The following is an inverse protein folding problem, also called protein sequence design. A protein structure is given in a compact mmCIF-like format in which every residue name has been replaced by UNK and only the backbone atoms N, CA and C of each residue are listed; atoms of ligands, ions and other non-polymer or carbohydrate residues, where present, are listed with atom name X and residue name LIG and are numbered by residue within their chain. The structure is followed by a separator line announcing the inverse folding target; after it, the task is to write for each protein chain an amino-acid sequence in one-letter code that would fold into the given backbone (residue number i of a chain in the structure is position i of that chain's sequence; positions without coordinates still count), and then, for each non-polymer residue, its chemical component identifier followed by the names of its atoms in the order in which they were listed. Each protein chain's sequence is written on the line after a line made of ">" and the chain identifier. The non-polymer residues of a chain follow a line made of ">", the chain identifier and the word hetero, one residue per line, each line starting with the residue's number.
data_IF_339291416617
#
_entry.id   IF_339291416617
#
_cell.length_a   1.000
_cell.length_b   1.000
_cell.length_c   1.000
_cell.angle_alpha   90.00
_cell.angle_beta   90.00
_cell.angle_gamma   90.00
#
_symmetry.space_group_name_H-M   'P 1'
#
loop_
_entity.id
_entity.type
_entity.pdbx_description
1 polymer ?
#
# COMPACT_ATOMS: atom_id res chain seq x y z
N UNK A 1 -6.01 3.84 -11.17
CA UNK A 1 -5.31 5.24 -11.24
C UNK A 1 -5.87 6.35 -10.60
N UNK A 2 -5.28 7.32 -9.60
CA UNK A 2 -5.29 8.38 -8.68
C UNK A 2 -5.83 9.59 -9.73
N UNK A 3 -5.13 10.08 -10.37
CA UNK A 3 -5.15 10.97 -11.43
C UNK A 3 -4.06 11.16 -12.32
N UNK A 4 -4.76 11.47 -14.03
CA UNK A 4 -4.38 11.80 -15.16
C UNK A 4 -3.62 13.12 -14.90
N UNK A 5 -1.69 13.27 -14.85
CA UNK A 5 -1.07 14.45 -14.61
C UNK A 5 -0.86 15.18 -15.87
N UNK A 6 -0.83 14.49 -17.46
CA UNK A 6 -0.75 15.34 -18.15
C UNK A 6 -1.43 14.21 -19.86
N UNK A 7 -1.53 14.79 -20.88
CA UNK A 7 -1.94 14.22 -21.98
C UNK A 7 -1.51 14.88 -23.15
N UNK A 8 -0.53 14.38 -23.80
CA UNK A 8 -0.31 14.77 -25.79
C UNK A 8 -0.92 13.89 -26.63
N UNK A 9 -1.19 14.64 -27.65
CA UNK A 9 -1.76 13.87 -28.39
C UNK A 9 -1.40 14.81 -29.78
N UNK A 10 -0.80 13.91 -30.92
CA UNK A 10 -0.60 14.28 -32.01
C UNK A 10 -1.13 13.42 -33.51
N UNK A 11 -1.49 14.22 -34.48
CA UNK A 11 -1.92 13.72 -35.63
C UNK A 11 -1.01 13.15 -36.55
N UNK A 12 -1.34 12.39 -37.08
CA UNK A 12 -0.47 11.95 -38.18
C UNK A 12 -1.80 11.24 -39.53
N UNK A 13 -1.98 12.11 -40.42
CA UNK A 13 -2.92 12.28 -41.57
C UNK A 13 -3.90 11.76 -40.44
N UNK A 14 -4.91 10.62 -40.43
CA UNK A 14 -6.25 10.87 -39.91
C UNK A 14 -6.17 9.96 -38.67
N UNK A 15 -4.87 9.58 -38.26
CA UNK A 15 -4.65 8.60 -37.07
C UNK A 15 -4.27 10.14 -35.63
N UNK A 16 -4.65 9.41 -34.83
CA UNK A 16 -4.47 10.29 -33.40
C UNK A 16 -3.41 9.38 -32.94
N UNK A 17 -2.68 9.64 -32.15
CA UNK A 17 -1.12 9.01 -31.40
C UNK A 17 -1.71 10.25 -30.40
N UNK A 18 -1.37 9.12 -28.83
CA UNK A 18 -1.20 9.99 -27.81
C UNK A 18 -0.32 9.24 -26.94
N UNK A 19 0.14 10.13 -25.90
CA UNK A 19 0.71 9.98 -24.84
C UNK A 19 0.34 10.33 -23.33
N UNK A 20 -0.10 9.17 -22.20
CA UNK A 20 -0.92 9.59 -21.18
C UNK A 20 0.49 9.60 -20.08
N UNK A 21 0.33 10.30 -18.88
CA UNK A 21 1.06 10.31 -17.67
C UNK A 21 0.19 10.13 -16.30
N UNK A 22 -0.14 8.61 -15.66
CA UNK A 22 -0.60 8.51 -15.01
C UNK A 22 -0.53 8.38 -13.81
N UNK A 23 -0.72 8.87 -12.61
CA UNK A 23 -0.45 9.13 -11.66
C UNK A 23 -1.25 8.06 -10.66
N UNK A 24 -0.29 6.42 -10.00
CA UNK A 24 -1.07 5.29 -9.38
C UNK A 24 -0.53 5.27 -8.07
N UNK A 25 -1.55 4.99 -6.95
CA UNK A 25 -1.03 4.74 -5.60
C UNK A 25 -0.07 4.03 -5.65
N UNK A 26 1.42 4.36 -5.04
CA UNK A 26 2.64 3.61 -4.91
C UNK A 26 2.43 1.80 -4.07
N UNK A 27 1.52 2.11 -3.24
CA UNK A 27 1.08 0.58 -2.54
C UNK A 27 0.33 -0.26 -3.50
N UNK A 28 -0.16 0.65 -4.39
CA UNK A 28 -0.83 -0.65 -5.34
C UNK A 28 -0.13 -1.80 -5.90
N UNK A 29 -0.77 -2.97 -5.72
CA UNK A 29 -0.31 -4.32 -5.76
C UNK A 29 -0.07 -4.35 -7.62
N UNK A 30 1.16 -4.68 -8.11
CA UNK A 30 1.52 -4.86 -9.89
C UNK A 30 0.76 -5.67 -10.46
N UNK A 31 -0.07 -6.52 -9.93
CA UNK A 31 -0.88 -7.16 -10.81
C UNK A 31 -2.33 -6.11 -10.59
N UNK A 32 -2.88 -5.55 -9.74
CA UNK A 32 -4.39 -4.89 -9.90
C UNK A 32 -3.82 -3.64 -10.55
N UNK A 33 -2.41 -3.48 -10.63
CA UNK A 33 -2.13 -2.16 -11.46
C UNK A 33 -1.88 -2.56 -13.10
N UNK A 34 -1.55 -3.69 -13.60
CA UNK A 34 -1.82 -3.82 -14.83
C UNK A 34 -3.26 -4.37 -15.18
N UNK A 35 -3.80 -4.99 -14.43
CA UNK A 35 -5.60 -4.99 -14.36
C UNK A 35 -6.23 -4.29 -14.83
N UNK A 36 -5.98 -2.80 -14.38
CA UNK A 36 -6.44 -1.12 -14.28
C UNK A 36 -5.95 -0.35 -15.55
N UNK A 37 -4.80 -0.89 -16.06
CA UNK A 37 -3.78 -0.16 -17.22
C UNK A 37 -4.69 -1.09 -18.38
N UNK A 38 -4.73 -1.73 -18.33
CA UNK A 38 -5.43 -3.08 -19.36
C UNK A 38 -6.80 -2.49 -19.92
N UNK A 39 -7.47 -2.24 -18.87
CA UNK A 39 -8.64 -1.70 -18.77
C UNK A 39 -8.93 -0.30 -19.61
N UNK A 40 -8.08 0.58 -18.87
CA UNK A 40 -8.09 2.09 -19.27
C UNK A 40 -7.45 1.94 -21.04
N UNK A 41 -6.45 1.01 -21.35
CA UNK A 41 -6.18 0.51 -22.57
C UNK A 41 -7.15 0.47 -23.78
N UNK A 42 -8.19 -0.63 -23.23
CA UNK A 42 -9.15 -0.97 -23.83
C UNK A 42 -10.15 -0.09 -24.01
N UNK A 43 -10.53 0.71 -22.90
CA UNK A 43 -11.69 1.97 -22.50
C UNK A 43 -11.54 3.02 -23.55
N UNK A 44 -9.85 3.54 -23.93
CA UNK A 44 -9.36 4.60 -24.57
C UNK A 44 -9.93 4.21 -25.94
N UNK A 45 -9.41 2.75 -26.64
CA UNK A 45 -9.43 2.21 -27.80
C UNK A 45 -11.39 2.00 -28.24
N UNK A 46 -12.05 1.52 -27.44
CA UNK A 46 -13.24 1.89 -28.02
C UNK A 46 -13.99 3.03 -27.80
N UNK A 47 -13.54 4.17 -27.14
CA UNK A 47 -13.96 5.52 -27.02
C UNK A 47 -13.59 6.23 -28.13
N UNK A 48 -12.29 6.23 -28.56
CA UNK A 48 -11.44 7.59 -29.10
C UNK A 48 -11.22 6.46 -30.82
N UNK A 49 -12.50 7.30 -31.65
CA UNK A 49 -12.14 7.55 -33.12
C UNK A 49 -10.75 7.61 -33.85
N UNK A 50 -10.35 6.52 -34.62
CA UNK A 50 -9.41 6.87 -35.01
C UNK A 50 -7.65 6.87 -34.12
N UNK A 51 -7.93 6.25 -33.10
CA UNK A 51 -6.92 5.89 -32.48
C UNK A 51 -6.09 4.93 -33.04
N UNK A 52 -4.73 5.42 -33.36
CA UNK A 52 -3.26 4.74 -33.63
C UNK A 52 -2.70 4.12 -32.77
N UNK A 53 -2.43 5.05 -31.68
CA UNK A 53 -1.84 4.72 -30.53
C UNK A 53 -1.97 5.25 -29.37
N UNK A 54 -1.68 4.85 -27.92
CA UNK A 54 -1.57 5.64 -26.93
C UNK A 54 -0.34 4.50 -26.13
N UNK A 55 0.47 5.39 -25.61
CA UNK A 55 1.13 5.07 -24.26
C UNK A 55 0.79 5.55 -23.15
N UNK A 56 1.19 4.94 -22.67
CA UNK A 56 0.62 5.10 -20.86
C UNK A 56 2.14 4.82 -19.86
N UNK A 57 2.27 6.06 -19.71
CA UNK A 57 3.63 6.42 -18.57
C UNK A 57 2.94 6.34 -16.97
N UNK A 58 3.56 5.02 -16.53
CA UNK A 58 3.33 5.20 -15.24
C UNK A 58 4.16 6.23 -14.31
N UNK A 59 3.64 6.84 -13.68
CA UNK A 59 4.72 7.72 -12.57
C UNK A 59 3.89 7.73 -11.15
N UNK A 60 4.28 6.77 -10.50
CA UNK A 60 4.27 6.46 -8.63
C UNK A 60 4.81 7.74 -8.15
N UNK A 61 4.30 8.47 -7.40
CA UNK A 61 4.44 9.37 -6.94
C UNK A 61 5.32 9.17 -5.24
N UNK A 62 6.51 9.81 -5.07
CA UNK A 62 7.39 9.16 -4.03
C UNK A 62 6.57 9.68 -3.15
N UNK A 63 6.09 8.52 -1.78
CA UNK A 63 5.35 8.88 -0.57
C UNK A 63 6.00 9.60 0.32
N UNK A 64 5.82 11.01 0.44
CA UNK A 64 6.28 12.11 1.50
C UNK A 64 6.05 11.27 2.97
N UNK A 65 5.57 10.72 3.02
CA UNK A 65 4.99 10.07 4.52
C UNK A 65 4.75 8.63 4.35
N UNK A 66 5.16 7.61 5.28
CA UNK A 66 4.84 6.00 5.02
C UNK A 66 4.66 6.12 6.42
N UNK A 67 3.26 5.44 6.59
CA UNK A 67 2.55 5.00 8.17
C UNK A 67 2.91 3.59 7.98
N UNK A 68 3.54 2.90 8.76
CA UNK A 68 3.92 1.52 9.04
C UNK A 68 3.04 0.79 10.17
N UNK A 69 2.19 -0.11 10.07
CA UNK A 69 1.47 -0.46 11.32
C UNK A 69 2.29 -1.97 11.92
N UNK A 70 2.71 -2.34 12.97
CA UNK A 70 3.94 -3.38 13.25
C UNK A 70 2.32 -4.03 14.32
N UNK A 71 1.78 -5.45 14.40
CA UNK A 71 1.10 -5.79 15.94
C UNK A 71 2.11 -5.92 16.94
N UNK A 72 2.05 -5.74 18.22
CA UNK A 72 2.97 -5.61 19.33
C UNK A 72 1.99 -6.51 20.30
N UNK A 73 3.05 -7.32 21.40
CA UNK A 73 2.37 -8.09 22.13
C UNK A 73 3.08 -7.20 23.73
N UNK A 74 3.91 -6.27 23.49
CA UNK A 74 4.88 -5.54 24.86
C UNK A 74 5.08 -4.21 24.51
N UNK A 75 4.71 -2.76 24.94
CA UNK A 75 4.85 -1.43 24.39
C UNK A 75 5.60 -1.23 25.21
N UNK A 76 7.44 -1.28 24.71
CA UNK A 76 8.42 -0.63 24.97
C UNK A 76 8.60 0.75 24.00
N UNK A 77 7.83 0.92 23.38
CA UNK A 77 8.51 1.84 22.38
C UNK A 77 9.31 1.06 21.07
N UNK A 78 10.03 1.69 20.45
CA UNK A 78 10.77 1.19 19.64
C UNK A 78 11.69 -0.18 19.77
N UNK A 79 11.46 -0.58 21.14
CA UNK A 79 12.01 -2.07 21.64
C UNK A 79 10.87 -2.83 21.97
N UNK A 80 9.80 -2.40 21.36
CA UNK A 80 8.18 -3.38 21.28
C UNK A 80 8.11 -4.31 20.74
N UNK A 81 8.29 -5.87 21.76
CA UNK A 81 8.13 -6.91 20.95
C UNK A 81 6.86 -7.16 19.99
N UNK A 82 7.18 -8.32 18.65
CA UNK A 82 6.24 -7.73 17.58
C UNK A 82 5.34 -9.06 18.34
N UNK A 83 4.00 -9.24 17.64
CA UNK A 83 3.16 -10.16 17.60
C UNK A 83 3.42 -11.06 16.64
N UNK A 84 4.06 -12.82 17.05
CA UNK A 84 4.12 -13.52 15.99
C UNK A 84 3.01 -14.80 16.51
N UNK A 85 2.49 -14.85 17.61
CA UNK A 85 1.70 -15.88 17.54
C UNK A 85 -0.04 -15.50 17.36
N UNK A 86 -0.62 -16.31 16.67
CA UNK A 86 -2.22 -15.97 16.22
C UNK A 86 -2.77 -16.07 17.28
N UNK A 87 -2.87 -16.93 18.34
CA UNK A 87 -3.25 -17.04 19.90
C UNK A 87 -3.42 -16.05 20.55
N UNK A 88 -3.02 -14.85 20.56
CA UNK A 88 -2.34 -14.00 21.53
C UNK A 88 -3.04 -12.73 21.09
N UNK A 89 -3.66 -11.94 21.84
CA UNK A 89 -4.19 -10.57 21.40
C UNK A 89 -3.06 -9.48 21.71
N UNK A 90 -3.09 -8.61 20.87
CA UNK A 90 -2.02 -7.23 20.36
C UNK A 90 -2.69 -6.21 20.29
N UNK A 91 -2.00 -4.66 20.08
CA UNK A 91 -2.21 -3.77 20.06
C UNK A 91 -1.18 -3.36 18.65
N UNK A 92 -1.49 -2.18 17.42
CA UNK A 92 -1.13 -1.32 16.53
C UNK A 92 0.06 -0.67 17.22
N UNK A 93 1.06 -0.68 16.86
CA UNK A 93 1.87 -0.31 17.16
C UNK A 93 2.37 0.80 15.79
N UNK A 94 2.39 1.64 15.40
CA UNK A 94 2.74 2.80 14.43
C UNK A 94 3.80 3.39 13.99
N UNK A 95 4.46 3.42 13.03
CA UNK A 95 5.95 4.36 12.48
C UNK A 95 5.59 4.87 11.37
N UNK A 96 5.59 6.40 11.72
CA UNK A 96 5.69 7.21 10.56
C UNK A 96 7.21 7.13 9.55
N UNK A 97 7.71 7.26 8.33
CA UNK A 97 8.56 7.20 8.20
C UNK A 97 8.65 8.30 6.64
N UNK A 98 9.38 9.01 7.22
CA UNK A 98 9.76 10.04 6.09
C UNK A 98 10.97 10.14 5.46
N UNK A 99 11.09 10.10 3.73
CA UNK A 99 12.70 9.64 3.22
C UNK A 99 13.28 8.45 3.92
N UNK A 100 14.32 8.36 4.94
CA UNK A 100 15.11 7.12 5.36
C UNK A 100 14.88 7.74 6.80
N UNK A 101 14.32 8.26 7.49
CA UNK A 101 14.10 8.38 8.78
C UNK A 101 12.71 7.99 9.42
N UNK A 102 13.12 8.03 10.73
CA UNK A 102 11.47 8.08 11.65
C UNK A 102 11.41 9.49 12.15
N UNK A 103 10.06 9.73 11.87
CA UNK A 103 9.29 11.20 12.52
C UNK A 103 8.74 10.74 13.34
N UNK A 104 8.18 9.90 13.47
CA UNK A 104 7.06 9.68 14.68
C UNK A 104 6.83 7.98 15.10
N UNK A 105 6.70 7.87 16.14
CA UNK A 105 5.66 6.60 16.20
C UNK A 105 5.01 6.51 17.73
N UNK A 106 3.78 5.82 17.73
CA UNK A 106 3.02 5.46 18.73
C UNK A 106 2.54 4.06 19.00
N UNK A 107 2.04 3.38 20.16
CA UNK A 107 1.52 3.14 20.14
C UNK A 107 -0.80 3.17 19.87
N UNK A 108 -1.49 2.33 19.99
CA UNK A 108 -2.66 2.30 20.35
C UNK A 108 -3.20 1.45 21.38
N UNK A 109 -4.39 2.12 22.20
CA UNK A 109 -4.80 1.81 23.25
C UNK A 109 -6.02 0.06 23.16
N UNK A 110 -6.31 0.23 21.75
CA UNK A 110 -6.70 -0.96 21.18
C UNK A 110 -6.65 -2.29 20.95
N UNK A 111 -7.20 -3.45 21.22
CA UNK A 111 -6.82 -4.44 21.67
C UNK A 111 -7.20 -5.36 20.59
N UNK A 112 -6.31 -6.06 19.91
CA UNK A 112 -6.94 -6.78 18.95
C UNK A 112 -6.63 -8.49 18.76
N UNK A 113 -7.31 -9.47 18.28
CA UNK A 113 -7.37 -10.61 17.65
C UNK A 113 -7.05 -11.01 16.52
N UNK A 114 -6.80 -11.71 15.21
CA UNK A 114 -6.70 -12.47 14.17
C UNK A 114 -7.98 -13.03 13.99
N UNK A 115 -8.76 -13.26 14.89
CA UNK A 115 -10.21 -14.01 14.76
C UNK A 115 -11.10 -12.52 14.23
N UNK A 116 -11.10 -11.38 14.28
CA UNK A 116 -11.67 -10.30 13.93
C UNK A 116 -11.10 -9.30 12.87
N UNK A 117 -10.44 -10.04 11.61
CA UNK A 117 -10.16 -9.45 10.27
C UNK A 117 -10.28 -7.93 9.64
N UNK A 118 -11.95 -8.39 9.63
CA UNK A 118 -12.74 -7.04 9.10
C UNK A 118 -12.60 -5.45 10.27
N UNK A 119 -12.61 -6.00 11.70
CA UNK A 119 -12.50 -4.47 12.43
C UNK A 119 -10.58 -4.37 12.13
N UNK A 120 -9.61 -5.27 12.35
CA UNK A 120 -8.99 -4.76 12.40
C UNK A 120 -8.23 -4.44 10.55
N UNK A 121 -8.67 -4.46 9.52
CA UNK A 121 -8.53 -3.66 8.04
C UNK A 121 -9.07 -2.54 8.40
N UNK A 122 -10.33 -2.10 8.55
CA UNK A 122 -11.35 -0.94 9.04
C UNK A 122 -10.25 -0.16 10.07
N UNK A 123 -9.74 -0.52 10.59
CA UNK A 123 -9.01 0.15 11.85
C UNK A 123 -7.67 0.74 11.47
N UNK A 124 -6.96 0.30 10.43
CA UNK A 124 -6.01 0.11 9.77
C UNK A 124 -6.05 1.44 8.68
N UNK A 125 -7.54 1.45 8.40
CA UNK A 125 -8.05 2.48 7.25
C UNK A 125 -8.26 3.46 7.67
N UNK A 126 -8.51 4.10 9.04
CA UNK A 126 -9.06 4.92 9.82
C UNK A 126 -7.72 5.34 10.32
N UNK A 127 -7.15 4.88 10.63
CA UNK A 127 -5.26 5.04 10.85
C UNK A 127 -4.60 5.82 9.89
N UNK A 128 -4.91 5.59 8.44
CA UNK A 128 -4.28 5.68 7.62
C UNK A 128 -3.07 5.08 7.35
N UNK A 129 -2.47 3.52 7.49
CA UNK A 129 -1.92 3.11 7.21
C UNK A 129 -1.42 2.50 5.87
N UNK A 130 0.13 2.85 5.38
CA UNK A 130 -0.25 2.42 4.29
C UNK A 130 0.63 0.98 4.43
N UNK A 131 1.04 0.49 5.00
CA UNK A 131 2.27 -0.74 4.75
C UNK A 131 1.27 -1.45 6.45
N UNK A 132 1.43 -2.59 6.50
CA UNK A 132 1.56 -3.45 7.76
C UNK A 132 2.52 -4.93 7.61
N UNK A 133 2.99 -4.67 9.06
CA UNK A 133 4.14 -6.09 8.71
C UNK A 133 3.49 -6.81 9.59
N UNK A 134 3.19 -8.35 9.28
CA UNK A 134 2.76 -9.11 9.79
C UNK A 134 3.46 -10.71 9.50
N UNK A 135 3.46 -11.47 10.51
CA UNK A 135 3.37 -13.03 9.61
C UNK A 135 2.20 -13.53 9.98
N UNK A 136 1.09 -12.78 10.69
CA UNK A 136 -0.30 -13.68 11.65
C UNK A 136 -1.17 -12.70 10.38
N UNK A 137 -1.36 -13.41 8.99
CA UNK A 137 -2.24 -12.97 7.81
C UNK A 137 -2.99 -13.72 7.53
N UNK A 138 -4.53 -13.68 8.02
CA UNK A 138 -5.42 -14.96 7.26
C UNK A 138 -5.73 -14.18 5.79
N UNK A 139 -6.20 -15.10 4.79
CA UNK A 139 -6.38 -14.91 3.88
C UNK A 139 -7.73 -13.84 3.33
N UNK A 140 -8.30 -13.60 4.55
CA UNK A 140 -9.91 -12.86 4.49
C UNK A 140 -9.07 -11.16 4.76
N UNK A 141 -8.23 -11.18 5.94
CA UNK A 141 -7.58 -10.06 6.17
C UNK A 141 -6.35 -9.74 5.27
N UNK A 142 -5.93 -9.93 4.29
CA UNK A 142 -5.05 -9.80 3.45
C UNK A 142 -6.00 -9.06 2.33
N UNK A 143 -6.83 -9.97 1.50
CA UNK A 143 -7.98 -9.29 1.20
C UNK A 143 -8.51 -7.99 1.30
N UNK A 144 -8.86 -7.76 2.06
CA UNK A 144 -9.15 -6.58 2.84
C UNK A 144 -8.43 -5.52 3.13
N UNK A 145 -7.15 -5.67 3.19
CA UNK A 145 -6.33 -4.94 3.07
C UNK A 145 -5.82 -3.93 1.59
N UNK A 146 -5.50 -5.44 1.30
CA UNK A 146 -5.47 -4.66 -0.55
C UNK A 146 -6.71 -3.90 -1.29
N UNK A 147 -7.44 -4.24 -0.82
CA UNK A 147 -8.96 -3.44 -1.07
C UNK A 147 -8.45 -1.78 -0.89
N UNK A 148 -8.04 -1.73 0.92
CA UNK A 148 -8.00 -0.98 1.09
C UNK A 148 -6.53 0.35 0.91
N UNK A 149 -5.49 -0.28 -0.45
CA UNK A 149 -4.54 0.18 -0.75
C UNK A 149 -3.01 -0.32 0.51
N UNK A 150 -3.73 -0.99 1.49
CA UNK A 150 -2.40 -1.25 2.59
C UNK A 150 -1.40 -2.48 2.17
N UNK A 151 -0.48 -2.24 2.07
CA UNK A 151 0.54 -3.53 1.71
C UNK A 151 0.90 -4.36 2.52
N UNK A 152 0.71 -5.06 2.75
CA UNK A 152 1.49 -6.37 3.69
C UNK A 152 2.83 -6.83 3.47
N UNK A 153 3.58 -6.62 4.21
CA UNK A 153 4.99 -7.24 4.26
C UNK A 153 5.32 -8.64 5.42
N UNK A 154 5.54 -9.71 4.87
CA UNK A 154 5.91 -10.68 6.03
C UNK A 154 6.99 -9.66 7.11
N UNK A 155 6.57 -10.16 8.11
CA UNK A 155 7.14 -10.36 9.34
C UNK A 155 8.41 -11.24 9.22
N UNK A 156 9.85 -10.85 9.01
CA UNK A 156 11.56 -11.84 9.40
C UNK A 156 11.36 -12.00 10.74
N UNK A 157 10.70 -13.83 10.80
CA UNK A 157 11.41 -14.36 11.95
C UNK A 157 12.49 -13.92 13.14
N UNK A 158 13.58 -13.49 12.43
CA UNK A 158 15.07 -13.41 12.98
C UNK A 158 14.87 -11.68 13.88
N UNK A 159 13.92 -10.89 13.45
CA UNK A 159 13.79 -9.24 13.91
C UNK A 159 12.33 -9.52 15.16
N UNK A 160 13.06 -9.07 16.22
CA UNK A 160 12.15 -9.90 17.20
C UNK A 160 11.47 -7.92 17.28
N UNK A 161 11.83 -7.12 17.48
CA UNK A 161 11.27 -5.90 17.70
C UNK A 161 10.98 -4.83 16.62
N UNK A 162 10.39 -3.85 16.86
CA UNK A 162 10.07 -2.94 16.26
C UNK A 162 10.90 -1.96 15.36
N UNK A 163 11.95 -1.63 16.10
CA UNK A 163 13.51 -0.58 15.36
C UNK A 163 13.84 -1.68 14.58
N UNK A 164 14.86 -2.48 14.42
CA UNK A 164 14.92 -3.49 13.64
C UNK A 164 14.38 -3.90 12.46
N UNK A 165 13.24 -4.33 12.58
CA UNK A 165 11.76 -4.56 11.64
C UNK A 165 11.90 -3.25 10.64
N UNK A 166 11.95 -1.85 10.91
CA UNK A 166 11.87 -0.90 10.37
C UNK A 166 12.74 -0.38 9.88
N UNK A 167 14.07 -0.85 10.14
CA UNK A 167 15.47 -0.49 9.55
C UNK A 167 15.71 -1.13 8.20
N UNK A 168 14.98 -2.15 8.11
CA UNK A 168 14.54 -3.32 7.13
C UNK A 168 13.82 -2.85 5.80
N UNK A 169 12.82 -1.51 6.22
CA UNK A 169 12.39 -0.52 5.65
C UNK A 169 12.86 0.75 4.60
N UNK A 170 13.88 0.80 5.23
CA UNK A 170 14.74 2.28 5.13
C UNK A 170 16.04 2.16 4.13
#
# INVERSE_FOLDING_TARGET
>A
VTHVKNIRLRHAGTYIFGEAFLEINPFTDSKDLRDEIHRLDKDVEQNVEHLGDIVLYIDPPKPTLVRVAIPITQDNGLKSIIAENPSETFRFFFVEIRGNGIQKFWSTPEIFSVEKPAEMANFLKIKHANILISSMIKPILYYNLRLNNIKVYPHFLDVKDVENTVKLLL
#
